data_IF_834290863827
#
_entry.id   IF_834290863827
#
_cell.length_a   1.000
_cell.length_b   1.000
_cell.length_c   1.000
_cell.angle_alpha   90.00
_cell.angle_beta   90.00
_cell.angle_gamma   90.00
#
_symmetry.space_group_name_H-M   'P 1'
#
loop_
_entity.id
_entity.type
_entity.pdbx_description
1 polymer ?
#
# COMPACT_ATOMS: atom_id res chain seq x y z
N UNK A 1 -25.11 11.65 33.45
CA UNK A 1 -24.95 13.01 33.75
C UNK A 1 -26.35 13.16 34.84
N UNK A 2 -26.50 13.50 35.82
CA UNK A 2 -27.98 13.61 36.84
C UNK A 2 -28.19 15.11 36.65
N UNK A 3 -29.05 15.44 35.68
CA UNK A 3 -29.35 16.91 36.02
C UNK A 3 -29.40 17.42 37.07
N UNK A 4 -28.78 18.19 37.71
CA UNK A 4 -28.88 19.29 38.77
C UNK A 4 -30.36 20.26 38.69
N UNK A 5 -31.20 20.45 38.91
CA UNK A 5 -32.30 21.08 38.64
C UNK A 5 -32.37 22.07 39.22
N UNK A 6 -31.52 23.52 38.93
CA UNK A 6 -31.26 24.65 39.80
C UNK A 6 -33.16 24.88 40.10
N UNK A 7 -33.30 24.78 41.55
CA UNK A 7 -34.18 25.40 41.51
C UNK A 7 -34.80 27.51 41.27
N UNK A 8 -35.30 27.69 40.07
CA UNK A 8 -35.72 28.75 39.67
C UNK A 8 -36.50 29.39 40.65
N UNK A 9 -36.64 30.38 41.37
CA UNK A 9 -37.61 31.10 42.03
C UNK A 9 -38.53 32.20 41.76
N UNK A 10 -39.54 33.04 42.49
CA UNK A 10 -40.05 33.93 41.61
C UNK A 10 -39.57 34.82 42.35
N UNK A 11 -39.73 36.13 41.23
CA UNK A 11 -39.28 37.26 41.46
C UNK A 11 -40.03 38.06 41.30
N UNK A 12 -41.38 37.96 41.65
CA UNK A 12 -42.55 39.01 42.09
C UNK A 12 -42.47 38.76 43.95
N UNK A 13 -42.14 37.34 44.52
CA UNK A 13 -42.02 37.32 45.66
C UNK A 13 -41.06 38.18 46.56
N UNK A 14 -41.21 38.71 47.78
CA UNK A 14 -40.31 39.41 48.69
C UNK A 14 -39.22 38.67 48.63
N UNK A 15 -37.96 39.31 48.76
CA UNK A 15 -36.43 38.82 49.04
C UNK A 15 -36.54 38.07 49.93
N UNK A 16 -36.94 38.18 51.32
CA UNK A 16 -37.50 37.25 52.41
C UNK A 16 -38.20 36.19 52.07
N UNK A 17 -38.78 35.82 51.07
CA UNK A 17 -39.84 34.91 51.35
C UNK A 17 -39.89 34.54 50.07
N UNK A 18 -38.99 34.45 49.38
CA UNK A 18 -39.05 33.67 47.69
C UNK A 18 -39.24 32.61 47.91
N UNK A 19 -40.77 32.17 47.36
CA UNK A 19 -41.38 30.72 46.54
C UNK A 19 -40.43 30.05 45.48
N UNK A 20 -40.48 29.30 45.24
CA UNK A 20 -40.06 28.55 44.17
C UNK A 20 -41.41 29.00 43.02
N UNK A 21 -40.56 29.04 41.22
CA UNK A 21 -40.92 29.48 40.43
C UNK A 21 -41.78 27.98 39.89
N UNK A 22 -43.40 28.09 39.28
CA UNK A 22 -43.95 26.81 38.74
C UNK A 22 -43.71 26.86 36.96
N UNK A 23 -43.95 28.23 36.63
CA UNK A 23 -43.83 28.75 35.66
C UNK A 23 -42.92 30.08 35.32
N UNK A 24 -42.44 30.18 34.27
CA UNK A 24 -41.78 31.42 33.44
C UNK A 24 -42.66 32.02 32.47
N UNK A 25 -42.80 33.16 32.69
CA UNK A 25 -43.45 33.78 31.38
C UNK A 25 -42.67 34.11 30.54
N UNK A 26 -42.59 33.74 28.90
CA UNK A 26 -42.18 34.48 28.34
C UNK A 26 -41.81 35.93 27.84
N UNK A 27 -43.00 36.40 27.61
CA UNK A 27 -43.40 37.68 27.36
C UNK A 27 -43.00 38.30 28.53
N UNK A 28 -43.48 38.13 30.13
CA UNK A 28 -42.96 39.50 30.81
C UNK A 28 -41.34 39.04 31.33
N UNK A 29 -40.92 37.73 31.04
CA UNK A 29 -39.64 37.55 31.41
C UNK A 29 -39.63 37.39 32.87
N UNK A 30 -40.39 36.97 33.40
CA UNK A 30 -40.53 36.45 35.12
C UNK A 30 -40.76 35.33 35.67
N UNK A 31 -40.43 34.73 36.53
CA UNK A 31 -40.46 33.32 37.18
C UNK A 31 -41.39 33.66 37.95
N UNK A 32 -42.56 32.53 37.87
CA UNK A 32 -43.43 32.80 38.98
C UNK A 32 -43.70 31.93 39.63
N UNK A 33 -44.46 32.21 41.29
CA UNK A 33 -44.86 30.90 42.11
C UNK A 33 -46.03 31.12 41.97
N UNK A 34 -46.75 29.70 41.82
CA UNK A 34 -48.67 29.48 41.81
C UNK A 34 -49.25 30.72 42.21
N UNK A 35 -48.80 31.74 43.39
CA UNK A 35 -49.77 32.89 43.81
C UNK A 35 -49.63 33.69 42.64
N UNK A 36 -48.29 34.22 42.37
CA UNK A 36 -48.02 35.00 41.11
C UNK A 36 -48.75 34.60 39.47
N UNK A 37 -48.83 33.39 39.25
CA UNK A 37 -49.03 32.81 38.01
C UNK A 37 -50.71 32.64 37.79
N UNK A 38 -51.28 33.10 38.90
CA UNK A 38 -52.40 32.92 39.23
C UNK A 38 -53.30 33.73 38.02
N UNK A 39 -52.53 35.11 38.03
CA UNK A 39 -53.28 36.30 37.51
C UNK A 39 -52.91 36.72 36.10
N UNK A 40 -51.92 35.44 35.30
CA UNK A 40 -51.53 35.32 34.13
C UNK A 40 -52.86 34.00 33.75
N UNK A 41 -53.14 32.91 34.26
CA UNK A 41 -54.03 32.46 33.98
C UNK A 41 -55.56 32.63 34.25
N UNK A 42 -55.87 33.84 35.13
CA UNK A 42 -57.40 33.80 35.34
C UNK A 42 -57.42 35.20 34.18
N UNK A 43 -56.42 36.22 34.03
CA UNK A 43 -57.19 36.84 33.36
C UNK A 43 -57.25 36.76 31.51
N UNK A 44 -58.11 37.16 30.46
CA UNK A 44 -58.22 36.47 29.37
C UNK A 44 -57.30 36.69 28.73
N UNK A 45 -56.95 38.25 28.79
CA UNK A 45 -56.10 39.04 28.06
C UNK A 45 -54.09 38.24 27.96
N UNK A 46 -53.99 37.98 29.48
CA UNK A 46 -52.69 37.48 29.40
C UNK A 46 -52.66 36.06 29.31
N UNK A 47 -53.65 35.07 29.61
CA UNK A 47 -53.93 34.03 29.18
C UNK A 47 -53.46 33.93 28.16
N UNK A 48 -53.80 34.35 27.18
CA UNK A 48 -54.00 34.26 25.25
C UNK A 48 -52.44 35.32 24.90
N UNK A 49 -52.37 35.74 25.57
CA UNK A 49 -50.94 36.83 24.94
C UNK A 49 -49.63 36.31 25.51
N UNK A 50 -49.46 35.68 27.00
CA UNK A 50 -48.19 35.47 27.75
C UNK A 50 -47.74 33.95 27.81
N UNK A 51 -46.97 33.56 26.66
CA UNK A 51 -46.51 32.18 26.63
C UNK A 51 -46.30 31.48 28.09
N UNK A 52 -46.45 30.42 28.78
CA UNK A 52 -45.88 30.12 29.94
C UNK A 52 -44.27 28.85 29.50
N UNK A 53 -43.58 29.16 30.18
CA UNK A 53 -42.54 27.45 29.99
C UNK A 53 -42.11 27.15 31.23
N UNK A 54 -41.39 26.21 31.62
CA UNK A 54 -40.95 25.95 32.88
C UNK A 54 -39.68 27.00 32.89
N UNK A 55 -39.62 27.08 34.66
CA UNK A 55 -39.15 28.37 34.88
C UNK A 55 -37.32 27.82 34.30
N UNK A 56 -36.26 28.18 33.56
CA UNK A 56 -35.20 27.83 33.44
C UNK A 56 -34.32 29.43 33.59
N UNK A 57 -33.14 29.06 34.42
CA UNK A 57 -31.91 30.27 34.98
C UNK A 57 -32.24 31.05 33.67
N UNK A 58 -32.49 32.43 33.67
CA UNK A 58 -32.45 33.07 32.63
C UNK A 58 -31.43 33.74 31.59
N UNK A 59 -31.22 32.72 30.36
CA UNK A 59 -29.81 32.66 29.92
C UNK A 59 -29.89 31.49 28.27
N UNK A 60 -31.07 30.48 28.36
CA UNK A 60 -31.38 30.48 27.04
C UNK A 60 -32.30 31.25 26.52
N UNK A 61 -30.96 31.92 25.30
CA UNK A 61 -31.81 33.12 24.42
C UNK A 61 -32.99 32.98 23.51
N UNK A 62 -34.33 33.28 24.15
CA UNK A 62 -35.45 32.88 23.99
C UNK A 62 -35.59 34.38 23.09
N UNK A 63 -35.18 35.32 23.10
CA UNK A 63 -34.99 36.28 22.31
C UNK A 63 -33.85 36.30 20.95
N UNK A 64 -34.49 36.86 19.66
CA UNK A 64 -33.41 36.97 18.78
C UNK A 64 -33.16 38.28 18.75
N UNK A 65 -31.12 37.96 18.72
CA UNK A 65 -30.41 39.37 19.44
C UNK A 65 -30.14 40.11 18.45
N UNK A 66 -31.12 39.95 16.80
CA UNK A 66 -30.87 40.97 16.12
C UNK A 66 -32.32 42.17 16.10
N UNK A 67 -33.66 41.92 16.34
CA UNK A 67 -34.81 42.54 16.57
C UNK A 67 -35.25 42.28 17.88
N UNK A 68 -34.16 41.86 18.89
CA UNK A 68 -34.70 41.48 20.25
C UNK A 68 -36.17 40.95 20.93
N UNK A 69 -37.14 40.36 20.03
CA UNK A 69 -38.12 40.05 19.78
C UNK A 69 -38.22 38.45 20.11
N UNK A 70 -39.17 37.65 20.91
CA UNK A 70 -39.32 36.46 21.07
C UNK A 70 -38.97 35.45 20.11
N UNK A 71 -38.43 34.24 20.36
CA UNK A 71 -38.31 33.51 19.28
C UNK A 71 -39.54 32.61 18.99
N UNK A 72 -39.98 32.47 18.05
CA UNK A 72 -41.39 31.69 17.92
C UNK A 72 -41.69 30.80 16.50
N UNK A 73 -40.33 30.94 15.82
CA UNK A 73 -40.54 29.84 14.39
C UNK A 73 -38.83 29.14 14.24
N UNK A 74 -39.01 28.53 13.97
CA UNK A 74 -37.67 27.38 13.32
C UNK A 74 -37.97 27.56 11.94
N UNK A 75 -36.66 27.51 11.33
CA UNK A 75 -36.16 27.79 9.71
C UNK A 75 -35.58 26.53 9.97
N UNK A 76 -36.04 25.69 8.97
CA UNK A 76 -35.73 24.15 8.23
C UNK A 76 -34.41 23.95 7.47
N UNK A 77 -34.46 25.41 6.89
CA UNK A 77 -33.02 25.48 5.76
C UNK A 77 -31.96 25.79 6.30
N UNK A 78 -32.30 26.83 7.45
CA UNK A 78 -31.11 27.73 8.46
C UNK A 78 -30.74 26.52 9.22
N UNK A 79 -31.77 25.53 9.85
CA UNK A 79 -31.59 24.79 11.45
C UNK A 79 -31.73 25.88 12.50
N UNK A 80 -32.51 27.12 12.27
CA UNK A 80 -32.37 27.95 13.59
C UNK A 80 -33.51 28.54 13.80
N UNK A 81 -33.58 29.10 15.08
CA UNK A 81 -34.74 29.41 15.72
C UNK A 81 -35.28 30.86 15.50
N UNK A 82 -35.87 31.32 14.75
CA UNK A 82 -36.36 33.04 14.57
C UNK A 82 -37.33 33.73 15.09
N UNK A 83 -37.53 34.75 15.17
CA UNK A 83 -38.68 35.75 15.47
C UNK A 83 -39.30 36.47 14.36
N UNK A 84 -40.22 36.76 14.49
CA UNK A 84 -41.29 37.18 13.89
C UNK A 84 -40.99 38.16 13.10
N UNK A 85 -39.99 39.31 13.47
CA UNK A 85 -39.30 40.12 11.96
C UNK A 85 -37.78 39.24 11.33
N UNK A 86 -37.74 38.22 11.53
CA UNK A 86 -36.32 37.66 10.71
C UNK A 86 -37.42 37.16 10.18
N UNK A 87 -38.75 36.57 10.03
CA UNK A 87 -39.24 35.94 9.27
C UNK A 87 -40.42 36.67 7.81
N UNK A 88 -40.64 38.07 8.03
CA UNK A 88 -41.09 38.77 7.22
C UNK A 88 -39.78 39.83 6.65
N UNK A 89 -38.08 39.87 7.58
CA UNK A 89 -37.04 40.85 6.97
C UNK A 89 -36.40 39.75 5.73
N UNK A 90 -36.09 40.16 4.12
CA UNK A 90 -36.13 38.99 3.38
C UNK A 90 -34.77 38.16 3.62
N UNK A 91 -34.12 38.23 4.89
CA UNK A 91 -33.11 37.09 5.43
C UNK A 91 -33.57 35.80 5.60
N UNK A 92 -35.27 35.07 5.65
CA UNK A 92 -35.59 34.29 6.13
C UNK A 92 -36.97 34.10 5.08
N UNK A 93 -37.74 35.30 4.52
CA UNK A 93 -38.74 35.34 3.92
C UNK A 93 -39.06 34.17 2.88
N UNK A 94 -38.33 33.93 1.98
CA UNK A 94 -38.48 32.57 1.80
C UNK A 94 -38.02 30.79 1.91
N UNK A 95 -37.61 31.07 2.98
CA UNK A 95 -36.82 29.47 3.77
C UNK A 95 -38.40 29.10 4.33
N UNK A 96 -38.36 27.63 4.50
CA UNK A 96 -39.22 26.77 5.49
C UNK A 96 -39.52 27.04 6.41
N UNK A 97 -39.90 27.82 7.21
CA UNK A 97 -40.38 28.23 8.49
C UNK A 97 -41.46 27.57 9.35
N UNK A 98 -41.43 27.18 10.48
CA UNK A 98 -42.17 26.43 11.12
C UNK A 98 -42.28 26.78 12.82
N UNK A 99 -43.49 26.40 12.97
CA UNK A 99 -43.79 27.13 14.77
C UNK A 99 -42.69 25.98 15.27
N UNK A 100 -42.59 26.28 16.91
CA UNK A 100 -41.56 24.94 17.39
C UNK A 100 -42.69 23.93 17.59
N UNK A 101 -44.52 24.33 17.52
CA UNK A 101 -44.67 22.67 17.94
C UNK A 101 -44.30 22.18 16.41
N UNK A 102 -44.78 22.30 14.91
CA UNK A 102 -44.54 21.90 14.16
C UNK A 102 -43.46 21.38 14.15
N UNK A 103 -42.56 22.23 13.95
CA UNK A 103 -40.83 21.62 14.00
C UNK A 103 -40.47 20.38 14.49
N UNK A 104 -40.71 20.79 15.75
CA UNK A 104 -40.36 19.67 16.50
C UNK A 104 -40.90 18.36 16.43
N UNK A 105 -42.53 18.20 16.21
CA UNK A 105 -43.07 17.14 15.64
C UNK A 105 -42.50 16.54 14.17
N UNK A 106 -42.37 17.41 13.23
CA UNK A 106 -41.56 16.65 11.85
C UNK A 106 -40.25 16.57 12.44
N UNK A 107 -39.26 17.25 13.24
CA UNK A 107 -37.64 16.85 13.24
C UNK A 107 -37.85 15.09 13.95
N UNK A 108 -39.03 15.43 15.13
CA UNK A 108 -38.95 14.08 15.97
C UNK A 108 -39.24 12.80 15.23
N UNK A 109 -40.14 13.16 14.34
CA UNK A 109 -40.32 12.10 13.54
C UNK A 109 -39.27 11.56 12.50
N UNK A 110 -38.29 12.58 11.93
CA UNK A 110 -37.72 12.30 11.56
C UNK A 110 -36.40 11.72 12.73
N UNK A 111 -35.73 11.99 13.07
CA UNK A 111 -35.06 11.21 14.24
C UNK A 111 -35.47 10.44 14.10
N UNK A 112 -36.85 9.48 14.47
CA UNK A 112 -36.62 8.13 15.15
C UNK A 112 -36.46 7.41 13.56
N UNK A 113 -37.01 8.21 12.20
CA UNK A 113 -36.63 6.94 11.38
C UNK A 113 -35.40 7.21 10.69
N UNK A 114 -34.47 8.03 11.37
CA UNK A 114 -33.11 8.04 10.63
C UNK A 114 -32.23 6.95 12.05
N UNK A 115 -32.76 7.39 13.47
CA UNK A 115 -32.30 6.24 14.38
C UNK A 115 -32.52 5.09 13.91
N UNK A 116 -33.29 4.60 13.41
CA UNK A 116 -33.89 3.23 12.68
C UNK A 116 -32.93 2.67 11.80
N UNK A 117 -32.71 3.58 10.85
CA UNK A 117 -32.16 3.47 9.90
C UNK A 117 -30.56 2.89 10.33
N UNK A 118 -30.18 3.76 10.88
CA UNK A 118 -28.42 4.14 11.74
C UNK A 118 -28.69 2.30 12.32
N UNK A 119 -29.77 1.98 13.14
CA UNK A 119 -29.61 0.84 14.39
C UNK A 119 -29.79 -0.04 12.89
N UNK A 120 -30.74 0.22 12.02
CA UNK A 120 -30.34 -1.38 11.17
C UNK A 120 -29.16 -1.61 10.34
N UNK A 121 -28.44 -0.10 9.74
CA UNK A 121 -26.72 -0.47 9.59
C UNK A 121 -25.91 -0.56 10.25
N UNK A 122 -26.12 -0.52 11.37
CA UNK A 122 -25.04 -1.15 12.54
C UNK A 122 -25.52 -2.43 12.71
N UNK A 123 -26.57 -3.15 12.84
CA UNK A 123 -26.28 -4.54 12.84
C UNK A 123 -25.91 -5.07 11.20
N UNK A 124 -26.05 -4.68 10.59
CA UNK A 124 -25.72 -4.91 8.67
C UNK A 124 -23.99 -5.46 8.66
N UNK A 125 -23.72 -3.94 9.39
CA UNK A 125 -22.50 -3.76 9.10
C UNK A 125 -21.76 -4.44 10.20
N UNK A 126 -22.10 -4.80 11.62
CA UNK A 126 -21.64 -6.16 12.40
C UNK A 126 -21.63 -7.43 12.02
N UNK A 127 -22.88 -7.62 11.20
CA UNK A 127 -22.98 -9.14 10.52
C UNK A 127 -21.95 -9.49 9.53
N UNK A 128 -21.26 -8.20 8.80
CA UNK A 128 -20.65 -8.08 7.70
C UNK A 128 -19.23 -8.45 8.44
N UNK A 129 -19.21 -7.47 9.32
CA UNK A 129 -17.42 -7.68 10.06
C UNK A 129 -17.64 -9.27 10.63
N UNK A 130 -18.49 -9.90 11.71
CA UNK A 130 -18.32 -11.16 12.25
C UNK A 130 -18.08 -11.94 10.75
N UNK A 131 -18.51 -11.92 9.64
CA UNK A 131 -18.48 -12.83 7.90
C UNK A 131 -17.13 -12.90 7.82
N UNK A 132 -16.59 -11.57 7.99
CA UNK A 132 -15.12 -10.86 7.42
C UNK A 132 -14.06 -11.90 8.07
N UNK A 133 -14.44 -11.95 9.38
CA UNK A 133 -13.42 -12.07 10.58
C UNK A 133 -13.11 -13.34 10.65
N UNK A 134 -14.47 -14.33 10.46
CA UNK A 134 -14.78 -15.58 10.53
C UNK A 134 -13.97 -15.98 9.16
N UNK A 135 -13.69 -15.31 8.01
CA UNK A 135 -13.04 -15.56 6.82
C UNK A 135 -11.76 -15.74 6.54
N UNK A 136 -11.59 -14.61 7.26
CA UNK A 136 -9.81 -14.45 7.64
C UNK A 136 -9.56 -15.41 8.31
N UNK A 137 -9.52 -15.67 9.51
CA UNK A 137 -9.34 -16.43 10.39
C UNK A 137 -9.23 -18.24 9.80
N UNK A 138 -10.33 -18.46 9.07
CA UNK A 138 -10.07 -19.67 8.64
C UNK A 138 -9.38 -20.12 7.50
N UNK A 139 -9.06 -18.45 6.65
CA UNK A 139 -7.87 -18.72 5.58
C UNK A 139 -6.48 -18.81 6.04
N UNK A 140 -6.27 -17.76 7.50
CA UNK A 140 -4.99 -17.49 8.15
C UNK A 140 -4.68 -19.25 8.96
N UNK A 141 -5.75 -19.80 9.43
CA UNK A 141 -5.48 -21.10 9.78
C UNK A 141 -5.07 -22.21 8.72
N UNK A 142 -5.95 -22.09 7.57
CA UNK A 142 -5.35 -22.80 6.42
C UNK A 142 -4.32 -22.70 6.21
N UNK A 143 -3.66 -21.88 5.73
CA UNK A 143 -2.22 -21.23 5.48
C UNK A 143 -1.27 -21.70 6.03
N UNK A 144 -1.87 -21.61 7.43
CA UNK A 144 -0.70 -21.50 9.14
C UNK A 144 -0.43 -23.63 9.01
N UNK A 145 -1.49 -24.03 8.85
CA UNK A 145 -1.28 -25.88 8.68
C UNK A 145 -0.58 -26.08 7.47
N UNK A 146 -0.96 -25.71 6.17
CA UNK A 146 -0.17 -25.93 4.95
C UNK A 146 1.34 -25.94 5.13
N UNK A 147 1.31 -24.43 5.98
CA UNK A 147 3.19 -24.10 5.75
C UNK A 147 3.79 -25.26 6.94
N UNK A 148 3.52 -25.27 7.66
CA UNK A 148 3.63 -26.62 8.66
C UNK A 148 3.59 -27.73 8.06
N UNK A 149 3.03 -28.38 7.22
CA UNK A 149 2.77 -29.38 6.50
C UNK A 149 4.10 -29.53 5.18
N UNK A 150 4.30 -27.95 4.73
CA UNK A 150 5.31 -28.59 3.82
C UNK A 150 6.69 -28.23 4.73
N UNK A 151 7.02 -27.46 5.87
CA UNK A 151 8.27 -27.99 6.70
C UNK A 151 8.65 -29.33 6.77
N UNK A 152 7.11 -29.98 7.26
CA UNK A 152 7.28 -31.39 8.07
C UNK A 152 7.71 -32.31 6.53
N UNK A 153 7.36 -32.27 5.46
CA UNK A 153 7.26 -33.23 3.83
C UNK A 153 9.20 -32.91 3.71
N UNK A 154 9.77 -32.01 3.91
CA UNK A 154 10.50 -31.54 3.46
C UNK A 154 11.85 -32.18 4.54
N UNK A 155 11.28 -31.85 5.75
CA UNK A 155 11.97 -32.64 6.90
C UNK A 155 12.19 -33.77 6.56
N UNK A 156 11.24 -34.65 6.63
CA UNK A 156 10.52 -35.98 6.19
C UNK A 156 11.48 -36.32 5.24
N UNK A 157 10.94 -36.05 3.63
CA UNK A 157 12.36 -36.15 2.40
C UNK A 157 13.77 -36.40 2.91
N UNK A 158 14.16 -35.25 3.75
CA UNK A 158 15.41 -35.36 3.67
C UNK A 158 16.23 -36.30 4.76
N UNK A 159 15.31 -36.85 6.12
CA UNK A 159 15.57 -37.54 7.21
C UNK A 159 15.51 -39.00 6.12
N UNK A 160 14.18 -39.32 5.89
CA UNK A 160 14.02 -40.81 5.17
C UNK A 160 15.24 -41.12 4.35
N UNK A 161 15.82 -40.08 3.31
CA UNK A 161 16.84 -40.41 2.33
C UNK A 161 18.58 -40.34 3.19
N UNK A 162 18.82 -39.80 4.14
CA UNK A 162 19.40 -40.00 4.42
C UNK A 162 19.86 -41.25 5.69
N UNK A 163 18.37 -41.74 6.03
CA UNK A 163 18.28 -43.67 7.02
C UNK A 163 18.49 -44.33 5.79
N UNK A 164 17.96 -44.42 4.65
CA UNK A 164 18.14 -45.32 3.32
C UNK A 164 19.61 -45.12 2.45
N UNK A 165 20.29 -44.21 2.61
CA UNK A 165 21.79 -44.17 2.52
C UNK A 165 22.81 -45.07 3.40
N UNK A 166 22.21 -44.22 4.36
CA UNK A 166 23.07 -45.35 5.98
C UNK A 166 23.21 -46.73 6.06
N UNK A 167 21.21 -47.07 5.98
CA UNK A 167 21.35 -48.14 5.31
C UNK A 167 21.70 -49.07 5.26
N UNK A 168 21.71 -48.66 3.77
CA UNK A 168 22.32 -49.45 2.45
C UNK A 168 23.90 -49.67 2.79
N UNK A 169 24.59 -48.75 3.64
CA UNK A 169 26.22 -48.90 3.53
C UNK A 169 26.45 -49.85 5.09
N UNK A 170 25.65 -49.55 5.61
CA UNK A 170 25.26 -50.51 6.94
C UNK A 170 25.26 -51.98 6.20
N UNK A 171 25.12 -52.08 5.68
CA UNK A 171 24.48 -54.20 4.54
C UNK A 171 26.37 -54.76 4.88
N UNK A 172 27.16 -53.71 4.43
CA UNK A 172 28.61 -54.30 3.96
C UNK A 172 29.12 -54.61 5.19
N UNK A 173 28.95 -54.19 6.20
CA UNK A 173 29.19 -54.00 7.82
C UNK A 173 28.92 -55.27 8.45
N UNK A 174 27.39 -55.38 8.44
CA UNK A 174 27.13 -56.54 8.72
C UNK A 174 27.08 -58.12 8.19
N UNK A 175 27.82 -57.76 7.14
CA UNK A 175 27.47 -59.02 5.89
C UNK A 175 29.05 -59.12 6.46
N UNK A 176 30.60 -58.83 6.76
CA UNK A 176 31.22 -58.20 6.86
C UNK A 176 31.37 -59.06 8.53
N UNK A 177 30.56 -58.61 9.40
CA UNK A 177 30.46 -59.13 10.54
C UNK A 177 30.41 -61.24 10.47
N UNK A 178 29.41 -61.17 10.04
CA UNK A 178 28.92 -62.36 9.98
C UNK A 178 29.69 -63.38 9.37
N UNK A 179 30.31 -63.36 7.96
CA UNK A 179 30.89 -63.88 7.56
C UNK A 179 32.87 -64.28 8.75
N UNK A 180 33.13 -62.80 9.08
CA UNK A 180 33.59 -63.29 10.25
C UNK A 180 33.35 -64.08 11.46
N UNK A 181 32.44 -63.65 11.94
CA UNK A 181 31.67 -64.35 12.61
C UNK A 181 31.90 -66.59 12.07
N UNK A 182 31.33 -66.33 11.07
CA UNK A 182 31.60 -67.96 10.49
C UNK A 182 32.62 -68.09 10.23
N UNK A 183 33.76 -67.42 9.89
CA UNK A 183 34.99 -68.45 9.79
C UNK A 183 35.45 -68.38 11.58
N UNK A 184 35.42 -68.11 12.49
CA UNK A 184 36.08 -67.91 13.76
C UNK A 184 35.13 -68.79 14.62
N UNK A 185 34.12 -69.77 14.24
CA UNK A 185 33.49 -70.73 14.33
C UNK A 185 33.96 -72.08 13.57
N UNK A 186 34.28 -72.08 12.54
CA UNK A 186 34.94 -72.85 11.63
C UNK A 186 35.98 -73.40 12.00
N UNK A 187 36.27 -74.64 12.77
CA UNK A 187 37.31 -75.46 13.31
C UNK A 187 37.59 -76.04 12.12
N UNK A 188 37.64 -76.91 10.98
CA UNK A 188 38.22 -77.71 10.24
C UNK A 188 39.21 -76.55 9.31
N UNK A 189 40.16 -76.17 9.08
CA UNK A 189 41.33 -75.76 8.63
C UNK A 189 40.90 -75.65 7.45
N UNK A 190 40.83 -76.73 6.43
CA UNK A 190 40.70 -76.45 5.28
C UNK A 190 39.20 -76.07 4.36
N UNK A 191 38.05 -76.22 5.59
CA UNK A 191 36.97 -75.36 4.71
C UNK A 191 36.91 -73.69 5.85
N UNK A 192 37.90 -73.30 6.10
CA UNK A 192 38.52 -72.52 6.91
C UNK A 192 39.52 -71.34 5.77
N UNK A 193 40.43 -72.46 4.88
CA UNK A 193 40.80 -71.51 4.33
C UNK A 193 40.14 -71.50 2.90
N UNK A 194 39.06 -72.50 2.71
CA UNK A 194 38.14 -72.04 1.37
C UNK A 194 37.58 -70.84 1.70
N UNK A 195 36.99 -70.62 2.65
CA UNK A 195 35.88 -69.70 2.83
C UNK A 195 36.64 -68.08 3.34
N UNK A 196 38.00 -68.25 3.41
CA UNK A 196 38.99 -67.36 4.07
C UNK A 196 38.95 -66.10 2.99
N UNK A 197 38.83 -66.58 1.71
CA UNK A 197 39.23 -65.54 0.27
C UNK A 197 37.62 -64.53 0.31
N UNK A 198 36.61 -65.06 0.25
CA UNK A 198 35.51 -64.45 0.44
C UNK A 198 34.94 -63.28 2.11
N UNK A 199 35.42 -63.92 2.85
CA UNK A 199 35.67 -63.27 4.25
C UNK A 199 36.71 -61.91 4.09
N UNK A 200 37.84 -62.40 3.33
CA UNK A 200 38.54 -60.94 3.45
C UNK A 200 38.30 -60.23 2.41
N UNK A 201 37.57 -60.58 1.72
CA UNK A 201 36.77 -59.30 0.34
C UNK A 201 35.69 -59.05 1.13
N UNK A 202 34.76 -59.62 1.74
CA UNK A 202 33.72 -58.61 2.72
C UNK A 202 34.43 -57.76 3.59
N UNK A 203 35.60 -57.95 4.73
CA UNK A 203 36.44 -57.07 5.38
C UNK A 203 36.92 -55.99 4.39
N UNK A 204 37.38 -56.19 3.36
CA UNK A 204 38.01 -54.46 3.01
C UNK A 204 36.85 -54.02 2.40
N UNK A 205 35.82 -54.84 1.67
CA UNK A 205 34.59 -53.39 1.69
C UNK A 205 33.65 -53.50 2.74
N UNK A 206 34.10 -53.65 4.18
CA UNK A 206 33.49 -52.87 5.18
C UNK A 206 34.52 -51.73 5.50
N UNK A 207 35.61 -51.96 5.53
CA UNK A 207 37.04 -50.49 5.87
C UNK A 207 36.53 -49.65 4.69
N UNK A 208 36.20 -49.84 3.51
CA UNK A 208 36.10 -49.03 2.67
C UNK A 208 34.70 -48.24 2.56
N UNK A 209 33.93 -48.56 3.66
CA UNK A 209 32.57 -47.75 3.54
C UNK A 209 32.79 -46.42 5.26
N UNK A 210 32.64 -45.37 4.49
CA UNK A 210 32.63 -44.02 5.05
C UNK A 210 30.79 -43.50 5.42
N UNK A 211 30.69 -43.79 6.35
CA UNK A 211 29.33 -43.81 7.06
C UNK A 211 28.71 -41.99 7.39
N UNK A 212 29.72 -41.10 7.23
CA UNK A 212 29.95 -39.74 7.07
C UNK A 212 29.68 -38.91 5.99
N UNK A 213 29.83 -40.00 4.52
CA UNK A 213 29.60 -39.89 3.26
C UNK A 213 28.05 -39.57 2.73
N UNK A 214 27.67 -38.39 2.56
CA UNK A 214 26.35 -38.47 1.35
C UNK A 214 26.05 -39.48 0.55
N UNK A 215 25.25 -38.90 -0.14
CA UNK A 215 24.57 -39.97 -1.20
C UNK A 215 26.06 -39.60 -2.43
N UNK A 216 25.49 -41.10 -2.99
CA UNK A 216 26.74 -40.85 -4.34
C UNK A 216 26.28 -40.43 -5.38
N UNK A 217 26.97 -39.58 -6.17
CA UNK A 217 26.76 -38.72 -7.45
C UNK A 217 25.26 -40.17 -8.61
N UNK A 218 24.42 -39.92 -8.71
CA UNK A 218 24.02 -40.96 -9.58
C UNK A 218 22.67 -40.37 -9.46
N UNK A 219 21.76 -41.06 -10.58
CA UNK A 219 20.30 -41.07 -10.91
C UNK A 219 19.83 -40.72 -9.51
N UNK A 220 19.64 -41.31 -8.32
CA UNK A 220 18.83 -41.36 -7.14
C UNK A 220 19.04 -39.98 -6.46
N UNK A 221 19.79 -39.79 -6.57
CA UNK A 221 20.62 -38.43 -6.14
C UNK A 221 19.94 -37.38 -6.26
N UNK A 222 20.13 -36.71 -7.43
CA UNK A 222 19.67 -36.32 -8.59
C UNK A 222 18.21 -35.66 -8.56
N UNK A 223 17.70 -36.82 -8.65
CA UNK A 223 16.03 -36.98 -8.36
C UNK A 223 15.80 -36.76 -6.85
N UNK A 224 15.84 -36.78 -6.12
CA UNK A 224 15.63 -36.72 -4.59
C UNK A 224 16.34 -35.05 -4.58
N UNK A 225 17.57 -34.60 -5.01
CA UNK A 225 17.45 -33.40 -4.77
C UNK A 225 16.65 -32.15 -5.65
N UNK A 226 16.04 -32.46 -6.65
CA UNK A 226 15.01 -32.15 -7.59
C UNK A 226 13.85 -32.10 -6.89
N UNK A 227 13.16 -32.99 -6.03
CA UNK A 227 12.17 -33.04 -5.42
C UNK A 227 12.47 -32.38 -4.09
N UNK A 228 13.50 -31.80 -3.24
CA UNK A 228 13.83 -31.29 -1.81
C UNK A 228 13.52 -29.99 -2.90
N UNK A 229 14.13 -29.29 -3.74
CA UNK A 229 13.83 -27.98 -4.50
C UNK A 229 12.63 -27.62 -4.44
N UNK A 230 12.06 -28.90 -5.36
CA UNK A 230 10.41 -28.58 -5.77
C UNK A 230 9.22 -28.05 -4.53
N UNK A 231 9.87 -28.99 -3.33
CA UNK A 231 9.22 -28.93 -2.51
C UNK A 231 9.82 -27.73 -1.45
N UNK A 232 10.68 -27.33 -1.46
CA UNK A 232 11.10 -25.90 -1.12
C UNK A 232 10.83 -24.96 -1.64
N UNK A 233 10.68 -24.91 -2.81
CA UNK A 233 9.72 -24.03 -3.79
C UNK A 233 8.63 -23.74 -3.42
N UNK A 234 7.23 -24.90 -3.00
CA UNK A 234 6.22 -25.02 -2.43
C UNK A 234 6.04 -24.43 -0.97
N UNK A 235 7.21 -25.04 -0.31
CA UNK A 235 6.92 -24.53 1.33
C UNK A 235 7.13 -22.56 1.37
N UNK A 236 7.82 -22.49 0.48
CA UNK A 236 8.32 -20.73 -0.14
C UNK A 236 6.86 -19.80 -0.19
N UNK A 237 6.42 -20.64 -1.25
CA UNK A 237 4.83 -19.51 -1.83
C UNK A 237 3.53 -20.13 -0.64
N UNK A 238 3.74 -21.41 0.25
CA UNK A 238 3.25 -21.34 1.23
C UNK A 238 3.59 -20.13 2.89
N UNK A 239 4.26 -20.20 2.80
CA UNK A 239 4.53 -19.22 3.45
C UNK A 239 4.64 -17.30 3.29
N UNK A 240 4.82 -17.52 1.99
CA UNK A 240 4.19 -15.79 1.34
C UNK A 240 2.66 -15.93 1.38
N UNK A 241 1.73 -16.83 0.94
CA UNK A 241 0.30 -17.23 1.38
C UNK A 241 0.10 -16.63 2.73
N UNK A 242 0.23 -17.35 3.84
CA UNK A 242 0.60 -17.27 5.07
C UNK A 242 0.63 -15.59 5.48
N UNK A 243 1.98 -15.14 5.44
CA UNK A 243 2.75 -13.90 5.20
C UNK A 243 1.08 -12.92 4.20
N UNK A 244 0.92 -13.08 3.62
CA UNK A 244 0.18 -12.04 2.62
C UNK A 244 -1.68 -12.19 3.52
N UNK A 245 -1.77 -13.43 4.28
CA UNK A 245 -2.99 -12.91 4.91
C UNK A 245 -3.13 -12.70 6.26
N UNK A 246 -1.78 -12.63 6.92
CA UNK A 246 -1.45 -11.68 7.84
C UNK A 246 -1.34 -10.07 7.74
N UNK A 247 -0.98 -10.18 6.90
CA UNK A 247 -0.97 -8.80 6.11
C UNK A 247 -2.66 -7.69 5.97
N UNK A 248 -2.88 -9.21 5.27
CA UNK A 248 -4.67 -8.81 4.98
C UNK A 248 -5.42 -8.31 6.05
N UNK A 249 -4.65 -8.94 7.64
CA UNK A 249 -5.71 -8.51 8.53
C UNK A 249 -5.41 -6.87 9.34
N UNK A 250 -3.90 -6.43 8.74
CA UNK A 250 -3.52 -5.39 9.38
C UNK A 250 -3.84 -3.78 8.39
N UNK A 251 -3.90 -4.14 7.00
CA UNK A 251 -3.74 -3.14 5.76
C UNK A 251 -4.77 -4.20 5.15
N UNK A 252 -6.27 -4.06 5.46
CA UNK A 252 -7.07 -4.46 4.04
C UNK A 252 -6.86 -3.87 3.32
N UNK A 253 -6.58 -2.45 2.82
CA UNK A 253 -6.91 -2.09 1.72
C UNK A 253 -5.04 -1.93 0.49
N UNK A 254 -4.07 -2.00 1.08
CA UNK A 254 -3.08 -2.35 0.42
C UNK A 254 -2.31 -3.07 1.02
N UNK A 255 -2.71 -4.26 1.68
CA UNK A 255 -2.37 -5.59 1.42
C UNK A 255 -1.71 -6.26 -0.26
N UNK A 256 -2.43 -5.66 -1.23
CA UNK A 256 -1.81 -6.23 -2.52
C UNK A 256 -0.29 -5.61 -2.87
N UNK A 257 0.19 -5.08 -2.15
CA UNK A 257 1.25 -4.40 -2.66
C UNK A 257 2.81 -4.86 -1.68
N UNK A 258 2.10 -6.00 -0.72
CA UNK A 258 3.59 -6.74 -0.01
C UNK A 258 3.45 -7.98 -1.54
N UNK A 259 4.16 -8.03 -1.79
CA UNK A 259 4.60 -9.41 -2.96
C UNK A 259 5.72 -10.26 -2.25
N UNK A 260 5.61 -11.14 -1.61
CA UNK A 260 6.76 -11.64 -1.41
C UNK A 260 6.33 -13.25 -2.61
N UNK A 261 7.20 -12.43 -3.98
CA UNK A 261 7.91 -13.28 -4.97
C UNK A 261 8.70 -12.15 -5.64
N UNK A 262 9.96 -12.18 -5.34
CA UNK A 262 10.64 -11.34 -5.95
C UNK A 262 11.02 -11.92 -7.61
N UNK A 263 10.21 -11.46 -9.01
CA UNK A 263 11.32 -11.42 -9.83
C UNK A 263 12.85 -11.38 -9.23
N UNK A 264 13.76 -12.09 -10.02
CA UNK A 264 15.10 -11.55 -10.36
C UNK A 264 15.31 -10.33 -11.10
N UNK A 265 15.39 -9.33 -10.33
CA UNK A 265 15.33 -8.14 -11.58
C UNK A 265 16.94 -8.01 -11.88
N UNK A 266 17.19 -7.78 -12.95
CA UNK A 266 18.91 -7.29 -13.38
C UNK A 266 18.93 -6.19 -14.45
N UNK A 267 20.12 -5.56 -14.17
CA UNK A 267 20.18 -4.80 -15.01
C UNK A 267 21.21 -4.73 -16.51
N UNK A 268 20.76 -4.37 -17.14
CA UNK A 268 21.57 -5.03 -18.78
C UNK A 268 21.96 -3.70 -19.45
N UNK A 269 22.90 -3.19 -19.63
CA UNK A 269 23.61 -1.92 -20.08
C UNK A 269 23.64 -2.38 -21.51
N UNK A 270 22.98 -1.06 -22.01
CA UNK A 270 22.57 -1.16 -23.90
C UNK A 270 23.88 -0.53 -24.46
N UNK A 271 24.55 0.38 -23.70
CA UNK A 271 25.50 0.81 -24.30
C UNK A 271 26.85 0.21 -23.63
N UNK A 272 27.36 -0.64 -24.04
CA UNK A 272 29.27 -1.01 -23.22
C UNK A 272 30.12 -0.09 -23.09
N UNK A 273 30.52 0.86 -22.15
CA UNK A 273 31.07 2.14 -22.24
C UNK A 273 32.34 1.63 -21.29
N UNK A 274 33.35 1.74 -21.41
CA UNK A 274 34.74 1.23 -20.61
C UNK A 274 34.79 1.99 -19.22
N UNK A 275 33.63 2.60 -18.94
CA UNK A 275 34.10 3.45 -17.84
C UNK A 275 32.40 2.91 -16.49
N UNK A 276 32.12 1.83 -16.79
CA UNK A 276 30.93 1.10 -16.42
C UNK A 276 30.96 -0.25 -16.23
N UNK A 277 31.21 -0.45 -14.76
CA UNK A 277 30.88 -2.60 -14.30
C UNK A 277 29.57 -2.56 -13.89
N UNK A 278 29.32 -3.74 -13.95
CA UNK A 278 28.22 -3.85 -13.27
C UNK A 278 28.79 -5.39 -12.40
N UNK A 279 28.20 -5.34 -11.00
CA UNK A 279 28.41 -6.65 -9.88
C UNK A 279 27.99 -8.10 -11.01
N UNK A 280 29.03 -8.91 -10.23
CA UNK A 280 28.07 -10.55 -10.47
C UNK A 280 27.07 -10.69 -10.39
N UNK A 281 26.49 -10.36 -9.78
CA UNK A 281 24.57 -10.59 -9.88
C UNK A 281 23.88 -9.75 -10.35
N UNK A 282 24.21 -9.03 -11.48
CA UNK A 282 23.96 -8.05 -12.32
C UNK A 282 22.88 -6.62 -11.28
N UNK A 283 23.14 -7.10 -10.34
CA UNK A 283 22.12 -5.64 -9.39
C UNK A 283 23.21 -4.45 -9.17
N UNK A 284 24.32 -4.26 -8.99
CA UNK A 284 24.60 -2.93 -8.92
C UNK A 284 25.36 -2.66 -10.16
N UNK A 285 25.69 -1.82 -10.20
CA UNK A 285 26.49 -1.03 -11.30
C UNK A 285 27.55 0.52 -10.56
N UNK A 286 28.46 -0.14 -11.17
CA UNK A 286 29.74 1.15 -10.35
C UNK A 286 29.77 1.89 -11.78
N UNK A 287 30.95 2.74 -11.59
CA UNK A 287 31.14 4.00 -12.53
C UNK A 287 32.23 4.20 -12.02
N UNK A 288 33.40 4.67 -12.71
CA UNK A 288 34.50 5.09 -13.42
C UNK A 288 34.83 6.12 -13.49
N UNK A 289 34.53 7.43 -12.65
CA UNK A 289 34.84 9.05 -13.17
C UNK A 289 35.99 8.91 -13.99
N UNK A 290 36.93 8.90 -14.16
CA UNK A 290 37.82 8.53 -14.47
C UNK A 290 38.44 8.41 -16.17
N UNK A 291 37.63 8.25 -16.96
CA UNK A 291 37.46 7.70 -18.41
C UNK A 291 36.41 8.38 -18.85
N UNK A 292 36.44 9.51 -18.66
CA UNK A 292 35.64 10.08 -19.27
C UNK A 292 34.23 10.77 -19.42
N UNK A 293 33.38 11.16 -20.35
CA UNK A 293 31.63 11.13 -20.36
C UNK A 293 31.11 9.96 -19.76
N UNK A 294 30.86 9.77 -19.18
CA UNK A 294 30.20 8.93 -18.45
C UNK A 294 28.47 8.64 -18.35
N UNK A 295 27.74 8.61 -19.25
CA UNK A 295 26.61 8.30 -19.61
C UNK A 295 26.30 7.04 -20.30
N UNK A 296 25.23 6.63 -19.72
CA UNK A 296 24.50 5.32 -20.04
C UNK A 296 23.33 4.93 -19.47
N UNK A 297 22.83 4.40 -20.47
CA UNK A 297 21.44 3.54 -20.28
C UNK A 297 21.39 2.42 -19.73
N UNK A 298 20.94 1.74 -19.01
CA UNK A 298 20.53 0.46 -18.27
C UNK A 298 19.24 -0.12 -18.22
N UNK A 299 18.59 -1.15 -18.81
CA UNK A 299 17.24 -1.43 -18.86
C UNK A 299 17.10 -2.40 -17.34
N UNK A 300 15.85 -2.05 -17.06
CA UNK A 300 15.54 -2.98 -15.84
C UNK A 300 14.94 -4.03 -16.50
N UNK A 301 15.31 -5.96 -16.60
CA UNK A 301 14.74 -6.90 -17.07
C UNK A 301 14.76 -8.02 -15.67
N UNK A 302 13.57 -8.87 -16.20
CA UNK A 302 13.36 -9.71 -15.17
C UNK A 302 13.61 -11.40 -15.76
N UNK A 303 14.20 -12.19 -14.65
CA UNK A 303 14.60 -13.50 -15.05
C UNK A 303 13.31 -14.71 -15.53
N UNK A 304 12.06 -14.13 -14.97
CA UNK A 304 10.96 -14.69 -15.32
C UNK A 304 10.51 -14.12 -16.50
N UNK A 305 9.50 -14.93 -17.14
CA UNK A 305 9.12 -14.40 -18.30
C UNK A 305 7.97 -13.55 -18.21
N UNK A 306 7.34 -12.93 -17.08
CA UNK A 306 6.46 -12.42 -17.01
C UNK A 306 6.19 -11.05 -17.02
N UNK A 307 5.70 -10.56 -18.47
CA UNK A 307 6.07 -8.86 -19.03
C UNK A 307 5.49 -7.91 -18.12
N UNK A 308 5.15 -8.38 -16.40
CA UNK A 308 4.35 -7.37 -16.09
C UNK A 308 5.11 -6.84 -14.67
N UNK A 309 6.45 -6.13 -14.70
CA UNK A 309 6.70 -5.49 -13.85
C UNK A 309 5.84 -4.23 -13.37
N UNK A 310 5.75 -4.22 -12.12
CA UNK A 310 4.85 -3.68 -11.47
C UNK A 310 5.19 -2.80 -10.38
N UNK A 311 6.37 -3.00 -9.71
CA UNK A 311 6.84 -2.06 -8.53
C UNK A 311 8.45 -2.67 -9.06
N UNK A 312 9.44 -1.57 -8.69
CA UNK A 312 10.56 -1.61 -8.20
C UNK A 312 11.47 -0.56 -7.54
N UNK A 313 12.56 -0.75 -6.96
CA UNK A 313 13.46 -0.12 -6.29
C UNK A 313 14.77 0.43 -6.46
N UNK A 314 15.37 1.79 -6.43
CA UNK A 314 16.71 1.75 -7.17
C UNK A 314 17.42 2.46 -6.32
N UNK A 315 18.62 2.71 -5.76
CA UNK A 315 19.54 3.61 -4.56
C UNK A 315 19.96 4.28 -5.79
N UNK A 316 20.09 5.68 -5.52
CA UNK A 316 20.74 6.46 -6.18
C UNK A 316 21.74 7.39 -5.34
N UNK A 317 23.06 7.17 -5.83
CA UNK A 317 23.93 8.09 -5.31
C UNK A 317 23.86 9.41 -5.46
N UNK A 318 24.27 10.43 -4.34
CA UNK A 318 24.01 11.50 -4.83
C UNK A 318 25.02 12.41 -6.07
N UNK A 319 26.02 11.37 -6.28
CA UNK A 319 26.95 12.26 -6.95
C UNK A 319 27.06 12.31 -8.14
N UNK A 320 26.25 11.69 -8.96
CA UNK A 320 25.70 12.32 -10.74
C UNK A 320 24.29 12.19 -10.66
N UNK A 321 23.85 13.04 -12.02
CA UNK A 321 22.46 13.02 -12.95
C UNK A 321 22.16 11.60 -13.05
N UNK A 322 20.67 11.65 -12.87
CA UNK A 322 19.86 10.51 -13.44
C UNK A 322 18.82 10.66 -14.35
N UNK A 323 18.07 9.41 -14.40
CA UNK A 323 16.81 9.72 -15.23
C UNK A 323 15.95 8.14 -14.61
N UNK A 324 14.99 8.12 -14.21
CA UNK A 324 14.36 6.70 -13.87
C UNK A 324 12.95 6.98 -14.32
N UNK A 325 12.88 5.49 -15.47
CA UNK A 325 11.30 5.74 -15.98
C UNK A 325 11.10 4.77 -16.56
N UNK A 326 10.19 4.41 -17.36
CA UNK A 326 9.64 3.88 -18.78
C UNK A 326 10.18 4.31 -20.22
N UNK A 327 10.74 3.75 -20.85
CA UNK A 327 11.22 3.46 -22.35
C UNK A 327 10.59 2.57 -23.55
N UNK A 328 10.42 3.25 -24.47
CA UNK A 328 9.79 2.49 -25.72
C UNK A 328 11.14 1.17 -25.79
N UNK A 329 10.55 0.12 -26.19
CA UNK A 329 11.43 -1.37 -26.38
C UNK A 329 12.31 -1.07 -27.95
N UNK A 330 11.68 -0.23 -28.84
CA UNK A 330 12.49 -0.23 -29.95
C UNK A 330 12.99 0.72 -30.07
N UNK A 331 13.46 1.40 -29.52
CA UNK A 331 14.53 2.63 -29.42
C UNK A 331 15.43 3.38 -28.54
N UNK A 332 15.94 1.59 -28.23
CA UNK A 332 16.54 1.88 -26.65
C UNK A 332 18.21 2.23 -26.75
N UNK A 333 18.41 3.01 -27.72
CA UNK A 333 19.53 3.17 -28.06
C UNK A 333 19.44 5.40 -28.35
N UNK A 334 18.20 5.92 -28.65
CA UNK A 334 17.71 6.84 -28.92
C UNK A 334 16.67 7.38 -28.53
N UNK A 335 16.65 7.41 -27.25
CA UNK A 335 15.62 7.80 -25.91
C UNK A 335 14.97 9.17 -25.91
N UNK A 336 15.60 10.20 -26.86
CA UNK A 336 14.73 11.30 -26.80
C UNK A 336 13.71 11.27 -28.41
N UNK A 337 13.57 10.21 -28.97
CA UNK A 337 13.15 9.99 -30.18
C UNK A 337 11.56 9.29 -30.08
N UNK A 338 11.50 8.42 -29.13
CA UNK A 338 10.41 7.42 -28.67
C UNK A 338 9.49 7.99 -27.21
N UNK A 339 8.18 7.37 -26.93
CA UNK A 339 7.73 7.42 -25.80
C UNK A 339 8.87 7.53 -24.18
N UNK A 340 9.23 7.86 -23.76
CA UNK A 340 9.59 8.37 -22.22
C UNK A 340 8.46 8.95 -21.25
N UNK A 341 8.88 8.47 -19.91
CA UNK A 341 8.00 8.44 -18.66
C UNK A 341 8.68 8.14 -17.66
N UNK A 342 9.24 9.50 -16.71
CA UNK A 342 10.13 9.21 -15.80
C UNK A 342 11.02 10.36 -14.87
N UNK A 343 11.24 10.13 -13.92
CA UNK A 343 11.43 10.90 -13.16
C UNK A 343 12.83 11.33 -13.24
N UNK A 344 13.46 12.63 -13.58
CA UNK A 344 14.85 13.30 -13.91
C UNK A 344 15.08 14.24 -12.49
N UNK A 345 16.72 13.54 -12.40
CA UNK A 345 17.39 14.51 -10.76
C UNK A 345 18.27 14.83 -11.77
N UNK A 346 18.56 16.43 -11.68
CA UNK A 346 19.82 17.13 -12.66
C UNK A 346 20.11 18.15 -11.41
N UNK A 347 21.30 18.17 -10.79
CA UNK A 347 22.14 19.13 -10.21
C UNK A 347 21.00 19.78 -8.87
N UNK A 348 20.43 18.57 -8.40
CA UNK A 348 19.45 18.65 -7.37
C UNK A 348 17.92 18.72 -7.18
N UNK A 349 17.55 19.35 -8.64
CA UNK A 349 16.16 19.55 -9.38
C UNK A 349 15.61 18.40 -9.82
N UNK A 350 14.47 18.07 -9.34
CA UNK A 350 13.36 17.00 -9.73
C UNK A 350 12.95 17.77 -10.91
N UNK A 351 12.60 17.09 -11.61
CA UNK A 351 11.98 17.62 -13.28
C UNK A 351 10.91 15.87 -13.56
N UNK A 352 9.84 16.54 -14.13
CA UNK A 352 8.64 15.17 -14.87
C UNK A 352 9.00 14.97 -16.08
N UNK A 353 9.03 14.29 -16.82
CA UNK A 353 9.76 13.69 -18.19
C UNK A 353 8.37 12.78 -18.73
N UNK A 354 7.99 13.47 -19.87
CA UNK A 354 6.66 13.12 -20.45
C UNK A 354 7.10 13.19 -22.08
N UNK A 355 6.74 12.50 -22.75
CA UNK A 355 6.26 12.13 -24.28
C UNK A 355 4.93 12.76 -24.93
N UNK A 356 4.54 13.77 -25.10
CA UNK A 356 3.61 14.21 -25.99
C UNK A 356 3.40 14.32 -27.26
N UNK A 357 1.89 13.87 -28.03
CA UNK A 357 2.00 13.68 -29.26
C UNK A 357 1.10 14.49 -29.87
N UNK A 358 1.58 15.65 -30.80
CA UNK A 358 0.77 16.19 -31.24
C UNK A 358 0.25 15.93 -32.53
N UNK A 359 -1.21 15.25 -32.31
CA UNK A 359 -2.29 14.72 -33.23
C UNK A 359 -1.92 16.31 -34.56
N UNK A 360 -1.30 16.31 -35.51
CA UNK A 360 -1.06 17.46 -36.74
C UNK A 360 -2.72 17.11 -37.48
N UNK A 361 -4.03 17.48 -36.91
CA UNK A 361 -4.87 17.93 -37.43
C UNK A 361 -5.09 18.79 -38.71
N UNK A 362 -4.88 18.30 -40.13
CA UNK A 362 -5.34 19.06 -41.16
C UNK A 362 -6.61 19.40 -41.24
N UNK A 363 -6.68 20.71 -41.15
CA UNK A 363 -7.89 21.52 -41.40
C UNK A 363 -8.49 20.85 -42.26
N UNK A 364 -10.07 20.98 -42.00
CA UNK A 364 -10.64 20.19 -43.00
C UNK A 364 -11.65 21.22 -43.84
N UNK A 365 -11.10 21.32 -45.28
CA UNK A 365 -11.94 21.67 -46.13
C UNK A 365 -12.70 21.12 -47.17
N UNK A 366 -13.72 20.98 -47.44
CA UNK A 366 -14.96 20.88 -48.13
C UNK A 366 -14.62 19.89 -49.39
N UNK A 367 -15.35 18.54 -50.18
CA UNK A 367 -15.54 18.31 -50.99
C UNK A 367 -15.99 16.66 -51.40
N UNK A 368 -16.85 16.89 -52.04
CA UNK A 368 -17.66 15.50 -52.12
C UNK A 368 -16.80 14.17 -52.28
N UNK A 369 -17.69 12.57 -52.37
CA UNK A 369 -18.07 11.73 -53.00
C UNK A 369 -16.79 11.18 -53.27
N UNK A 370 -16.41 9.68 -52.91
CA UNK A 370 -16.00 8.21 -53.70
C UNK A 370 -15.41 7.53 -52.58
N UNK A 371 -15.86 6.08 -52.48
CA UNK A 371 -15.77 5.05 -51.94
C UNK A 371 -14.35 4.87 -52.85
N UNK A 372 -13.10 4.17 -51.67
CA UNK A 372 -11.64 4.18 -52.15
C UNK A 372 -10.95 3.24 -50.74
N UNK A 373 -10.84 2.02 -50.14
CA UNK A 373 -9.60 2.02 -48.86
C UNK A 373 -8.33 2.13 -49.49
N UNK A 374 -8.31 3.38 -48.93
CA UNK A 374 -6.84 4.04 -49.19
C UNK A 374 -6.36 3.90 -47.93
N UNK A 375 -5.54 3.05 -48.11
CA UNK A 375 -3.60 2.85 -47.05
C UNK A 375 -3.90 4.28 -46.28
N UNK A 376 -3.85 4.19 -45.24
CA UNK A 376 -3.09 5.79 -44.43
C UNK A 376 -1.51 4.89 -44.05
N UNK A 377 -1.00 5.54 -44.81
CA UNK A 377 0.55 5.88 -44.40
C UNK A 377 0.60 6.04 -43.16
N UNK A 378 1.82 5.42 -42.50
CA UNK A 378 2.28 6.18 -41.51
C UNK A 378 2.96 7.54 -41.35
N UNK A 379 1.92 8.57 -40.82
CA UNK A 379 2.67 9.56 -40.59
C UNK A 379 3.73 9.47 -39.66
N UNK A 380 4.71 9.95 -39.66
CA UNK A 380 5.65 10.20 -38.74
C UNK A 380 5.43 11.40 -37.89
N UNK A 381 4.41 10.71 -36.02
CA UNK A 381 3.98 11.23 -35.42
C UNK A 381 5.65 12.06 -34.77
N UNK A 382 5.44 13.29 -34.77
CA UNK A 382 6.79 13.76 -34.06
C UNK A 382 6.34 14.02 -32.72
N UNK A 383 7.00 12.79 -31.92
CA UNK A 383 6.85 13.02 -30.69
C UNK A 383 7.95 13.89 -30.04
N UNK A 384 7.53 14.64 -28.86
CA UNK A 384 7.98 15.83 -28.31
C UNK A 384 8.17 15.58 -26.73
N UNK A 385 9.29 15.48 -26.43
CA UNK A 385 9.44 15.34 -24.75
C UNK A 385 9.52 16.71 -24.16
N UNK A 386 8.62 16.95 -23.22
CA UNK A 386 8.63 17.70 -22.25
C UNK A 386 9.07 17.82 -21.06
N UNK A 387 10.12 18.35 -20.46
CA UNK A 387 10.26 18.39 -19.20
C UNK A 387 9.40 19.55 -18.10
N UNK A 388 9.07 18.79 -16.96
CA UNK A 388 8.95 19.77 -16.14
C UNK A 388 8.87 19.74 -14.90
N UNK A 389 9.27 21.21 -14.01
CA UNK A 389 9.95 21.04 -12.88
C UNK A 389 9.04 21.38 -11.91
N UNK A 390 9.33 19.75 -10.57
CA UNK A 390 8.51 20.16 -9.79
C UNK A 390 8.64 20.89 -8.62
N UNK A 391 7.86 22.11 -8.34
CA UNK A 391 7.54 22.87 -7.29
C UNK A 391 7.15 22.32 -6.06
N UNK A 392 7.83 22.58 -5.05
CA UNK A 392 7.53 22.28 -3.69
C UNK A 392 6.91 23.04 -2.93
N UNK A 393 5.52 23.34 -2.97
CA UNK A 393 4.96 24.27 -2.14
C UNK A 393 4.56 24.34 -0.49
N UNK A 394 5.69 24.78 0.04
CA UNK A 394 5.87 24.55 1.51
C UNK A 394 7.23 25.91 1.50
N UNK A 395 7.13 26.65 2.65
CA UNK A 395 8.13 27.76 3.37
C UNK A 395 9.12 27.11 4.51
N UNK A 396 10.04 26.22 3.63
CA UNK A 396 10.88 25.39 4.20
C UNK A 396 12.01 25.43 3.32
N UNK A 397 12.43 26.98 2.69
CA UNK A 397 13.90 26.82 2.02
C UNK A 397 14.92 26.02 2.08
N UNK A 398 15.26 24.90 2.90
CA UNK A 398 16.42 24.95 3.76
C UNK A 398 16.23 23.12 3.26
N UNK A 399 15.64 22.36 2.79
CA UNK A 399 16.18 20.84 2.16
C UNK A 399 15.29 20.41 1.18
N UNK A 400 16.27 20.99 -0.26
CA UNK A 400 16.20 20.03 -1.37
C UNK A 400 16.94 18.65 -1.04
N UNK A 401 16.45 17.90 -0.42
CA UNK A 401 16.49 16.49 0.00
C UNK A 401 16.53 15.84 -1.47
N UNK A 402 17.71 15.13 -2.27
CA UNK A 402 17.46 14.12 -3.02
C UNK A 402 16.95 12.98 -2.40
N UNK A 403 16.05 12.33 -3.02
CA UNK A 403 16.34 10.91 -2.65
C UNK A 403 16.87 10.13 -2.85
N UNK A 404 17.25 9.41 -2.17
CA UNK A 404 18.86 8.23 -1.71
C UNK A 404 17.99 7.21 -2.31
N UNK A 405 17.11 6.70 -2.04
CA UNK A 405 16.36 5.20 -2.34
C UNK A 405 15.14 6.15 -2.83
N UNK A 406 14.76 5.29 -4.57
CA UNK A 406 13.64 5.43 -4.98
C UNK A 406 12.91 4.58 -5.64
N UNK A 407 11.39 4.40 -4.98
CA UNK A 407 10.69 2.95 -5.06
C UNK A 407 9.55 3.53 -6.61
N UNK A 408 9.54 3.23 -7.56
CA UNK A 408 8.82 3.32 -8.71
C UNK A 408 7.68 2.33 -9.06
N UNK A 409 6.08 2.69 -8.83
CA UNK A 409 4.95 1.82 -8.85
C UNK A 409 4.22 2.06 -10.46
N UNK A 410 4.09 0.96 -11.18
CA UNK A 410 3.33 1.34 -12.27
C UNK A 410 2.03 0.42 -12.25
N UNK A 411 0.97 1.24 -12.16
CA UNK A 411 -0.83 0.52 -12.23
C UNK A 411 -0.94 0.44 -13.58
N UNK A 412 -1.40 -0.48 -14.24
CA UNK A 412 -1.46 -0.61 -15.47
C UNK A 412 -3.10 -0.17 -15.84
N UNK A 413 -3.94 -0.73 -14.58
CA UNK A 413 -5.30 -0.39 -14.51
C UNK A 413 -5.50 1.09 -14.64
N UNK A 414 -5.00 1.74 -13.78
CA UNK A 414 -4.88 3.52 -13.99
C UNK A 414 -3.95 4.15 -15.00
N UNK A 415 -3.43 3.50 -15.77
CA UNK A 415 -2.38 3.76 -16.66
C UNK A 415 -1.36 5.20 -15.51
N UNK A 416 -1.06 4.65 -14.11
CA UNK A 416 -0.37 5.63 -13.73
C UNK A 416 0.91 5.01 -13.26
N UNK A 417 2.29 6.30 -13.23
CA UNK A 417 3.33 5.89 -12.85
C UNK A 417 3.68 6.78 -12.18
N UNK A 418 4.06 5.56 -10.59
CA UNK A 418 4.05 6.79 -9.37
C UNK A 418 5.52 6.85 -8.84
N UNK A 419 6.00 7.83 -8.38
CA UNK A 419 7.26 7.77 -7.66
C UNK A 419 7.58 8.46 -6.27
N UNK A 420 8.10 7.47 -5.19
CA UNK A 420 8.24 7.49 -4.10
C UNK A 420 9.55 7.77 -3.80
N UNK A 421 9.82 8.79 -2.78
CA UNK A 421 11.17 8.69 -1.77
C UNK A 421 11.02 7.59 -0.84
N UNK A 422 12.13 6.90 -0.42
CA UNK A 422 12.17 5.87 0.78
C UNK A 422 13.04 6.94 1.51
N UNK A 423 12.76 6.82 3.20
CA UNK A 423 13.59 7.40 3.95
C UNK A 423 13.79 6.21 5.28
N UNK A 424 14.73 5.56 5.07
CA UNK A 424 14.75 4.31 5.89
C UNK A 424 13.53 2.93 5.18
N UNK A 425 13.21 2.05 6.41
CA UNK A 425 12.28 1.04 6.32
C UNK A 425 10.62 1.62 5.69
N UNK A 426 10.38 2.53 6.72
CA UNK A 426 8.93 2.76 7.03
C UNK A 426 8.51 4.01 6.40
N UNK A 427 9.03 5.03 5.84
CA UNK A 427 8.78 6.45 5.73
C UNK A 427 8.86 6.41 4.26
N UNK A 428 7.57 6.75 3.45
CA UNK A 428 7.54 6.60 2.33
C UNK A 428 6.97 7.97 1.79
N UNK A 429 7.31 8.68 1.17
CA UNK A 429 7.00 10.38 0.55
C UNK A 429 6.27 10.20 -1.06
N UNK A 430 5.50 10.64 -1.43
CA UNK A 430 5.16 10.36 -2.76
C UNK A 430 5.92 11.92 -3.46
N UNK A 431 6.75 11.71 -4.54
CA UNK A 431 7.27 12.41 -4.99
C UNK A 431 6.15 13.19 -6.74
N UNK A 432 5.88 12.49 -7.45
CA UNK A 432 4.95 12.76 -8.61
C UNK A 432 3.95 11.10 -8.87
N UNK A 433 3.07 11.55 -9.22
CA UNK A 433 2.53 10.39 -10.69
C UNK A 433 2.33 11.31 -11.69
N UNK A 434 2.02 10.36 -12.66
CA UNK A 434 2.07 10.37 -13.91
C UNK A 434 1.30 9.60 -14.63
N UNK A 435 0.17 10.40 -15.37
CA UNK A 435 -0.80 9.57 -16.28
C UNK A 435 -0.50 9.52 -17.11
N UNK A 436 -0.14 8.41 -17.98
CA UNK A 436 0.22 7.86 -19.25
C UNK A 436 -1.24 7.57 -20.07
N UNK A 437 -1.72 8.41 -21.04
CA UNK A 437 -2.85 8.33 -21.91
C UNK A 437 -3.06 7.26 -22.93
N UNK A 438 -2.00 6.04 -23.46
CA UNK A 438 -2.17 5.33 -23.88
C UNK A 438 -1.48 3.74 -23.97
N UNK A 439 -1.87 3.09 -23.46
CA UNK A 439 -1.19 2.26 -22.94
C UNK A 439 -0.66 1.02 -24.01
N UNK A 440 -0.51 1.62 -24.94
CA UNK A 440 -0.41 0.65 -26.68
C UNK A 440 1.07 0.41 -26.45
N UNK A 441 2.05 0.49 -25.55
CA UNK A 441 3.59 0.58 -26.28
C UNK A 441 3.94 -0.15 -25.47
N UNK A 442 5.11 -0.90 -26.04
CA UNK A 442 6.02 -2.18 -25.14
C UNK A 442 6.92 -1.35 -24.28
N UNK A 443 6.85 -0.82 -23.27
CA UNK A 443 7.72 0.18 -22.24
C UNK A 443 8.51 -0.73 -21.53
N UNK A 444 9.75 -0.68 -21.27
CA UNK A 444 10.61 -1.20 -20.64
C UNK A 444 11.29 -0.04 -19.28
N UNK A 445 11.28 -0.48 -18.32
CA UNK A 445 11.84 0.07 -17.08
C UNK A 445 12.77 0.37 -17.52
N UNK A 446 14.03 1.70 -17.23
CA UNK A 446 15.32 1.80 -17.09
C UNK A 446 15.58 2.91 -16.23
N UNK A 447 17.19 3.03 -16.08
CA UNK A 447 17.41 4.04 -15.22
C UNK A 447 18.57 4.57 -16.43
N UNK A 448 18.97 6.03 -16.50
CA UNK A 448 19.76 6.47 -17.79
C UNK A 448 20.32 7.39 -16.43
N UNK A 449 22.02 7.75 -16.50
CA UNK A 449 23.23 8.00 -15.97
C UNK A 449 23.77 8.82 -16.63
N UNK A 450 23.88 10.56 -15.97
CA UNK A 450 24.50 11.37 -16.25
C UNK A 450 23.99 12.33 -17.16
N UNK A 451 24.31 13.69 -17.19
CA UNK A 451 23.61 14.77 -17.63
C UNK A 451 23.26 14.56 -19.19
N UNK A 452 21.84 14.70 -19.90
CA UNK A 452 21.88 14.37 -20.99
C UNK A 452 21.90 16.04 -21.50
N UNK A 453 23.17 16.83 -21.68
CA UNK A 453 23.44 17.87 -22.58
C UNK A 453 23.49 17.63 -24.26
N UNK A 454 22.33 18.35 -24.57
CA UNK A 454 22.50 18.60 -26.24
C UNK A 454 24.17 18.98 -26.67
N UNK A 455 25.02 18.48 -27.60
CA UNK A 455 26.44 18.93 -27.53
C UNK A 455 26.56 20.18 -27.68
N UNK A 456 26.59 20.54 -26.54
CA UNK A 456 27.84 22.32 -26.20
C UNK A 456 27.72 22.17 -24.65
N UNK A 457 29.24 22.41 -24.19
CA UNK A 457 29.86 22.96 -23.36
C UNK A 457 29.79 22.44 -21.99
N UNK A 458 30.68 22.22 -21.68
CA UNK A 458 32.10 22.04 -19.94
C UNK A 458 31.54 21.62 -19.12
N UNK A 459 32.06 20.44 -18.47
CA UNK A 459 31.87 19.58 -17.65
C UNK A 459 32.83 20.33 -16.68
N UNK A 460 32.86 20.16 -15.24
CA UNK A 460 33.26 20.38 -14.15
C UNK A 460 33.28 18.79 -13.44
N UNK A 461 34.68 18.63 -13.57
CA UNK A 461 34.53 16.95 -12.95
C UNK A 461 35.37 17.13 -11.04
N UNK A 462 33.77 16.78 -10.60
CA UNK A 462 33.67 15.99 -9.49
C UNK A 462 34.33 14.04 -9.74
N UNK A 463 35.15 13.99 -8.99
CA UNK A 463 35.54 12.90 -8.53
C UNK A 463 35.24 12.21 -7.24
N UNK A 464 34.32 11.00 -7.78
CA UNK A 464 33.99 10.14 -6.80
C UNK A 464 34.21 8.57 -7.16
N UNK A 465 34.77 7.83 -6.38
CA UNK A 465 35.48 6.33 -6.29
C UNK A 465 33.97 5.38 -5.87
N UNK A 466 32.81 4.95 -6.57
CA UNK A 466 31.92 4.23 -5.05
C UNK A 466 31.27 3.68 -6.55
N UNK A 467 30.47 2.46 -5.94
CA UNK A 467 28.99 1.89 -6.45
C UNK A 467 28.54 2.94 -6.72
N UNK A 468 27.27 3.03 -7.90
CA UNK A 468 26.91 4.89 -8.42
C UNK A 468 25.12 4.41 -7.69
N UNK A 469 25.07 2.69 -8.20
CA UNK A 469 23.66 2.53 -8.39
C UNK A 469 23.56 0.97 -7.50
N UNK A 470 23.26 0.93 -6.30
CA UNK A 470 22.68 -0.93 -5.70
C UNK A 470 21.46 -1.24 -6.20
N UNK A 471 20.53 -2.01 -6.72
CA UNK A 471 19.92 -2.24 -6.27
C UNK A 471 19.58 -2.95 -4.89
N UNK A 472 19.20 -2.26 -3.85
CA UNK A 472 18.12 -2.93 -2.41
C UNK A 472 17.29 -3.33 -3.39
N UNK A 473 16.70 -4.93 -3.78
CA UNK A 473 15.53 -5.38 -3.65
C UNK A 473 14.85 -5.58 -2.10
N UNK A 474 14.24 -4.66 -1.35
CA UNK A 474 13.78 -4.43 -0.17
C UNK A 474 12.63 -4.14 -0.63
N UNK A 475 12.00 -5.22 -0.15
CA UNK A 475 10.49 -4.96 0.24
C UNK A 475 11.09 -4.93 1.52
N UNK A 476 10.30 -4.40 2.15
CA UNK A 476 10.74 -3.86 4.03
C UNK A 476 10.10 -5.06 4.65
N UNK A 477 11.37 -5.66 4.77
CA UNK A 477 11.55 -7.00 5.73
C UNK A 477 11.74 -6.24 7.62
N UNK A 478 10.74 -5.37 8.09
CA UNK A 478 10.77 -5.37 9.27
C UNK A 478 10.88 -6.50 9.68
N UNK A 479 12.18 -6.41 10.86
CA UNK A 479 12.78 -7.19 11.34
C UNK A 479 12.01 -8.08 12.65
N UNK A 480 12.25 -9.01 12.65
CA UNK A 480 12.22 -10.13 14.01
C UNK A 480 13.71 -10.49 13.89
N UNK A 481 14.65 -9.73 14.77
CA UNK A 481 15.97 -10.25 14.93
C UNK A 481 15.71 -11.09 16.46
N UNK A 482 16.36 -12.28 16.75
CA UNK A 482 16.07 -13.14 17.58
C UNK A 482 15.05 -14.09 17.71
#
# INVERSE_FOLDING_TARGET
MSDKMEVVFCEMCPEEDRKPAKKMCLKCEISMCVQHLQAHLTTPVLLQTHPLTEPTALGAATKCPQHGKLLEYFCLDDMACVCVSCAIEDQHRLHNMKTFSTAHKELMEKLVVEHKALQSKTEEDNMSLEKWEKGKREALSMSAVRLVEAVNNLRDLSLTSVQSSVSARMVSIRTSKSSIQSAQAEKDTFRFLQMYSQVHQDVEKAKAVDLRKGLEPGEHRDKLVKEIIESGEKMMTDATYFLRSLLTLVDPENHQTCGIASPDLFFEPLTHKSSISVSKDKRTVFYNSGMGDCTTTLLIKSSKSTSNLRTWIVDLTEDADWMVGFCDKKSPQNFMNGPVFGLRCDDSCLSKVTTRFECSNAASGSGAFGINPIAVSETEKKAKVSSQLIKYEGEDEDKKTRPETLEVIWNLANSTLSFYSRTGQFQRKEIITIRMERILWDLTPFVHIGKLTQPQSYSVHRQSNGPFVTEKVCELIDGILL
#
